data_IF_387645619666
#
_entry.id   IF_387645619666
#
_cell.length_a   1.000
_cell.length_b   1.000
_cell.length_c   1.000
_cell.angle_alpha   90.00
_cell.angle_beta   90.00
_cell.angle_gamma   90.00
#
_symmetry.space_group_name_H-M   'P 1'
#
loop_
_entity.id
_entity.type
_entity.pdbx_description
1 polymer ?
#
# COMPACT_ATOMS: atom_id res chain seq x y z
N UNK A 1 12.82 14.63 41.41
CA UNK A 1 12.27 14.50 40.00
C UNK A 1 11.01 13.28 39.72
N UNK A 2 9.94 14.21 39.99
CA UNK A 2 8.61 13.62 39.36
C UNK A 2 8.37 13.42 38.17
N UNK A 3 8.58 12.11 37.71
CA UNK A 3 8.14 11.52 36.31
C UNK A 3 6.75 11.73 36.30
N UNK A 4 6.52 12.64 35.76
CA UNK A 4 4.66 12.96 34.98
C UNK A 4 4.91 11.30 33.64
N UNK A 5 4.02 10.56 33.39
CA UNK A 5 3.58 9.87 33.12
C UNK A 5 3.25 10.23 31.98
N UNK A 6 3.25 9.73 30.48
CA UNK A 6 2.77 10.72 29.45
C UNK A 6 1.17 10.49 29.57
N UNK A 7 0.82 11.50 28.60
CA UNK A 7 -0.69 11.17 28.92
C UNK A 7 -1.40 10.52 28.18
N UNK A 8 -2.34 9.48 29.02
CA UNK A 8 -2.68 8.36 28.75
C UNK A 8 -3.23 8.97 26.80
N UNK A 9 -2.78 8.11 25.94
CA UNK A 9 -3.61 8.51 24.59
C UNK A 9 -4.66 7.81 25.19
N UNK A 10 -5.44 8.65 24.96
CA UNK A 10 -7.14 8.12 24.98
C UNK A 10 -7.32 7.09 23.73
N UNK A 11 -7.80 5.81 24.10
CA UNK A 11 -7.85 5.02 23.64
C UNK A 11 -8.35 5.33 22.29
N UNK A 12 -7.63 5.11 20.94
CA UNK A 12 -7.93 5.20 19.71
C UNK A 12 -8.83 3.96 19.42
N UNK A 13 -10.46 4.23 19.67
CA UNK A 13 -11.54 3.49 19.54
C UNK A 13 -11.25 2.85 17.86
N UNK A 14 -11.78 1.69 17.55
CA UNK A 14 -12.41 1.12 16.27
C UNK A 14 -13.15 2.48 15.17
N UNK A 15 -14.40 2.94 16.15
CA UNK A 15 -14.91 3.87 15.69
C UNK A 15 -13.73 5.10 15.18
N UNK A 16 -13.06 5.88 15.92
CA UNK A 16 -12.39 6.53 15.71
C UNK A 16 -11.52 6.73 14.55
N UNK A 17 -11.08 4.95 14.54
CA UNK A 17 -10.40 4.61 13.07
C UNK A 17 -11.73 4.60 11.76
N UNK A 18 -13.06 4.36 11.90
CA UNK A 18 -13.79 4.38 10.55
C UNK A 18 -14.32 5.17 10.50
N UNK A 19 -14.25 6.59 11.47
CA UNK A 19 -14.48 7.85 11.49
C UNK A 19 -13.44 9.09 10.38
N UNK A 20 -12.04 8.22 10.06
CA UNK A 20 -10.95 8.51 10.12
C UNK A 20 -10.82 8.20 8.77
N UNK A 21 -11.84 7.30 8.47
CA UNK A 21 -11.81 6.40 7.24
C UNK A 21 -13.07 7.49 6.18
N UNK A 22 -13.75 7.53 6.85
CA UNK A 22 -14.99 8.34 6.13
C UNK A 22 -14.66 9.57 5.71
N UNK A 23 -13.61 10.09 6.70
CA UNK A 23 -13.24 11.50 6.68
C UNK A 23 -12.35 11.17 5.31
N UNK A 24 -11.26 10.90 5.55
CA UNK A 24 -10.44 10.24 4.07
C UNK A 24 -11.02 10.07 2.82
N UNK A 25 -12.12 9.40 3.08
CA UNK A 25 -13.09 9.17 1.32
C UNK A 25 -13.60 9.74 1.26
N UNK A 26 -13.91 10.95 1.98
CA UNK A 26 -15.13 12.01 1.68
C UNK A 26 -14.21 12.96 1.10
N UNK A 27 -13.11 13.28 2.07
CA UNK A 27 -11.76 14.19 1.04
C UNK A 27 -11.32 14.12 -0.03
N UNK A 28 -11.17 12.72 -0.47
CA UNK A 28 -10.66 12.34 -1.77
C UNK A 28 -11.97 12.01 -2.72
N UNK A 29 -12.70 12.17 -2.54
CA UNK A 29 -14.05 12.03 -3.52
C UNK A 29 -14.81 13.62 -4.16
N UNK A 30 -14.09 14.09 -3.09
CA UNK A 30 -14.37 16.06 -3.47
C UNK A 30 -13.87 16.38 -4.28
N UNK A 31 -14.62 17.65 -5.16
CA UNK A 31 -13.74 18.00 -6.34
C UNK A 31 -12.46 18.72 -6.10
N UNK A 32 -11.57 18.14 -7.13
CA UNK A 32 -9.65 18.36 -6.49
C UNK A 32 -9.36 17.79 -5.65
N UNK A 33 -9.99 16.58 -4.97
CA UNK A 33 -9.51 16.00 -3.84
C UNK A 33 -7.92 15.57 -3.98
N UNK A 34 -8.15 14.63 -5.62
CA UNK A 34 -7.09 13.77 -5.77
C UNK A 34 -5.54 14.94 -6.18
N UNK A 35 -5.83 16.03 -6.71
CA UNK A 35 -4.55 16.79 -7.52
C UNK A 35 -4.54 18.09 -6.57
N UNK A 36 -4.95 17.83 -5.30
CA UNK A 36 -4.06 18.23 -4.05
C UNK A 36 -2.82 17.81 -3.82
N UNK A 37 -2.18 18.75 -3.08
CA UNK A 37 -0.53 18.45 -2.96
C UNK A 37 -0.79 17.82 -0.99
N UNK A 38 0.20 16.64 -1.02
CA UNK A 38 0.44 16.23 0.45
C UNK A 38 1.34 16.67 0.54
N UNK A 39 2.64 16.03 1.98
CA UNK A 39 4.01 15.82 1.81
C UNK A 39 3.97 14.01 2.26
N UNK A 40 4.85 13.92 1.34
CA UNK A 40 5.09 12.47 1.44
C UNK A 40 5.55 11.61 2.65
N UNK A 41 5.88 10.23 3.21
CA UNK A 41 6.62 10.07 4.31
C UNK A 41 8.08 10.58 4.25
N UNK A 42 8.76 10.52 3.00
CA UNK A 42 10.32 11.12 2.86
C UNK A 42 10.03 12.56 2.98
N UNK A 43 9.15 13.28 3.31
CA UNK A 43 9.27 14.26 3.08
C UNK A 43 9.21 15.49 2.06
N UNK A 44 9.01 15.21 0.59
CA UNK A 44 8.39 16.07 -0.28
C UNK A 44 7.13 15.63 -0.45
N UNK A 45 6.96 16.83 -1.06
CA UNK A 45 5.43 17.31 -1.95
C UNK A 45 5.08 16.58 -2.99
N UNK A 46 3.99 15.93 -3.03
CA UNK A 46 3.36 14.70 -3.88
C UNK A 46 2.10 14.85 -4.30
N UNK A 47 1.34 14.53 -5.30
CA UNK A 47 0.19 15.08 -5.63
C UNK A 47 -0.97 13.44 -4.68
N UNK A 48 -2.00 13.93 -3.88
CA UNK A 48 -2.95 12.98 -3.72
C UNK A 48 -2.93 11.89 -4.18
N UNK A 49 -3.32 11.64 -5.34
CA UNK A 49 -3.22 11.05 -6.11
C UNK A 49 -2.25 10.24 -6.61
N UNK A 50 -0.76 10.41 -5.95
CA UNK A 50 0.08 9.20 -5.96
C UNK A 50 0.09 8.79 -4.50
N UNK A 51 0.08 9.89 -3.40
CA UNK A 51 -0.36 8.99 -1.91
C UNK A 51 -1.45 8.08 -2.07
N UNK A 52 -2.34 8.06 -2.46
CA UNK A 52 -3.80 7.17 -2.70
C UNK A 52 -3.12 5.83 -3.35
N UNK A 53 -2.93 6.06 -4.85
CA UNK A 53 -2.08 4.88 -5.18
C UNK A 53 -0.54 4.24 -4.89
N UNK A 54 0.06 4.69 -4.58
CA UNK A 54 1.27 4.62 -3.27
C UNK A 54 0.47 3.18 -1.54
N UNK A 55 -0.59 3.77 -1.33
CA UNK A 55 -1.31 3.22 -0.69
C UNK A 55 -2.10 1.92 -0.98
N UNK A 56 -2.91 2.22 -2.26
CA UNK A 56 -2.96 0.99 -2.90
C UNK A 56 -2.22 -0.12 -2.60
N UNK A 57 -1.33 0.30 -3.84
CA UNK A 57 -0.65 -1.16 -3.72
C UNK A 57 -0.04 -1.55 -2.66
N UNK A 58 0.35 -0.53 -1.41
CA UNK A 58 0.36 -1.12 0.17
C UNK A 58 -0.09 -2.44 0.71
N UNK A 59 -1.61 -1.86 0.38
CA UNK A 59 -2.53 -2.44 1.03
C UNK A 59 -2.53 -4.13 0.33
N UNK A 60 -2.30 -3.74 -1.07
CA UNK A 60 -2.59 -5.13 -1.72
C UNK A 60 -1.89 -6.16 -1.42
N UNK A 61 -0.41 -5.80 -1.40
CA UNK A 61 0.67 -6.21 -1.16
C UNK A 61 0.77 -7.16 0.03
N UNK A 62 0.44 -6.25 1.17
CA UNK A 62 1.03 -6.55 2.43
C UNK A 62 -0.95 -7.57 3.23
N UNK A 63 -1.97 -7.25 2.13
CA UNK A 63 -2.73 -8.64 2.51
C UNK A 63 -2.22 -9.93 2.29
N UNK A 64 -1.22 -10.01 1.21
CA UNK A 64 -1.41 -11.27 0.39
C UNK A 64 -0.18 -11.31 1.45
N UNK A 65 1.14 -10.62 1.92
CA UNK A 65 1.85 -11.08 3.12
C UNK A 65 1.40 -11.38 4.07
N UNK A 66 0.32 -10.73 4.49
CA UNK A 66 -0.68 -11.06 5.92
C UNK A 66 -1.00 -12.23 6.06
N UNK A 67 -1.87 -13.06 4.98
CA UNK A 67 -2.39 -13.94 4.19
C UNK A 67 -1.48 -15.24 4.35
N UNK A 68 -0.17 -15.17 3.87
CA UNK A 68 0.84 -16.07 3.83
C UNK A 68 1.33 -16.48 4.86
N UNK A 69 1.54 -15.65 5.80
CA UNK A 69 2.12 -15.35 7.10
C UNK A 69 1.42 -16.23 8.25
N UNK A 70 0.19 -16.24 8.09
CA UNK A 70 -1.10 -16.53 9.02
C UNK A 70 -1.77 -17.81 7.85
N UNK A 71 -1.51 -18.66 7.01
CA UNK A 71 -2.08 -19.91 6.62
C UNK A 71 -3.50 -19.08 6.08
N UNK A 72 -3.72 -18.37 5.44
CA UNK A 72 -5.00 -17.84 4.95
C UNK A 72 -4.75 -18.36 3.36
N UNK A 73 -6.47 -17.90 2.68
CA UNK A 73 -6.36 -17.99 1.42
C UNK A 73 -5.70 -16.79 0.73
N UNK A 74 -3.99 -17.06 0.24
CA UNK A 74 -3.68 -15.87 -0.42
C UNK A 74 -4.15 -15.14 -1.78
N UNK A 75 -5.22 -15.99 -2.34
CA UNK A 75 -5.58 -15.41 -3.51
C UNK A 75 -6.33 -13.97 -3.03
N UNK A 76 -5.82 -13.37 -4.30
CA UNK A 76 -6.30 -11.20 -4.00
C UNK A 76 -6.95 -11.86 -5.20
N UNK A 77 -8.47 -10.20 -4.98
CA UNK A 77 -9.34 -9.95 -5.76
C UNK A 77 -8.36 -9.69 -7.39
N UNK A 78 -9.10 -10.31 -8.58
CA UNK A 78 -8.38 -10.18 -9.75
C UNK A 78 -8.62 -8.83 -10.24
N UNK A 79 -9.46 -8.07 -9.84
CA UNK A 79 -9.45 -6.77 -10.63
C UNK A 79 -8.42 -5.69 -10.06
N UNK A 80 -8.47 -6.00 -8.67
CA UNK A 80 -7.13 -5.01 -7.94
C UNK A 80 -6.05 -5.89 -8.72
N UNK A 81 -6.00 -6.74 -8.53
CA UNK A 81 -4.18 -7.34 -8.99
C UNK A 81 -4.06 -6.39 -10.19
N UNK A 82 -4.98 -6.67 -11.53
CA UNK A 82 -4.82 -6.16 -12.51
C UNK A 82 -5.01 -4.60 -12.86
N UNK A 83 -5.58 -3.64 -12.08
CA UNK A 83 -5.51 -2.54 -11.45
C UNK A 83 -3.99 -2.06 -10.82
N UNK A 84 -3.51 -3.07 -10.32
CA UNK A 84 -2.30 -2.63 -9.56
C UNK A 84 -0.96 -2.99 -10.87
N UNK A 85 -1.14 -3.92 -11.42
CA UNK A 85 -0.09 -4.01 -12.32
C UNK A 85 0.19 -3.56 -13.19
N UNK A 86 -1.10 -2.52 -13.76
CA UNK A 86 -0.93 -2.04 -15.02
C UNK A 86 -0.75 -0.42 -14.31
N UNK A 87 -0.80 -0.33 -13.08
CA UNK A 87 -0.30 1.07 -12.78
C UNK A 87 1.26 1.38 -12.17
N UNK A 88 1.73 -0.10 -11.64
CA UNK A 88 2.93 0.15 -11.02
C UNK A 88 3.96 -0.83 -12.01
N UNK A 89 3.53 -1.90 -12.31
CA UNK A 89 4.59 -2.72 -12.95
C UNK A 89 5.51 -2.40 -14.51
N UNK A 90 4.83 -1.26 -14.80
CA UNK A 90 6.36 -0.91 -15.65
C UNK A 90 7.45 0.21 -15.40
N UNK A 91 6.92 1.03 -14.12
CA UNK A 91 8.33 1.36 -13.54
C UNK A 91 8.97 1.31 -12.17
N UNK A 92 7.61 0.63 -11.46
CA UNK A 92 7.77 0.91 -9.42
C UNK A 92 9.08 -0.32 -9.53
N UNK A 93 8.81 -1.39 -10.12
CA UNK A 93 9.74 -2.32 -9.58
C UNK A 93 11.38 -1.83 -9.73
N UNK A 94 11.89 -1.41 -10.39
CA UNK A 94 12.94 -0.98 -11.09
C UNK A 94 13.04 0.45 -9.82
N UNK A 95 12.65 1.48 -9.82
CA UNK A 95 12.17 2.20 -9.18
C UNK A 95 12.75 1.84 -7.38
N UNK A 96 11.43 1.01 -6.80
CA UNK A 96 11.68 0.28 -5.50
C UNK A 96 12.66 -0.50 -5.56
N UNK A 97 13.21 -0.74 -6.52
CA UNK A 97 15.13 -1.52 -6.23
C UNK A 97 16.15 -0.27 -6.26
N UNK A 98 15.96 0.55 -6.65
CA UNK A 98 16.65 1.58 -6.69
C UNK A 98 16.68 2.12 -5.06
N UNK A 99 15.94 2.73 -4.49
CA UNK A 99 15.35 3.33 -3.37
C UNK A 99 15.34 2.19 -2.46
N UNK A 100 15.83 0.69 -2.30
CA UNK A 100 16.03 -0.27 -1.28
C UNK A 100 14.36 -0.79 -0.62
N UNK A 101 13.60 -0.55 -1.43
CA UNK A 101 12.19 -0.53 -1.01
C UNK A 101 11.62 -1.61 -0.99
N UNK A 102 12.19 -2.04 -2.22
CA UNK A 102 11.75 -3.49 -3.47
C UNK A 102 13.27 -4.25 -3.28
N UNK A 103 12.80 -5.89 -3.44
CA UNK A 103 13.47 -6.60 -3.25
C UNK A 103 13.97 -6.79 -4.72
N UNK A 104 15.06 -8.41 -5.28
CA UNK A 104 15.60 -8.16 -6.35
C UNK A 104 13.89 -9.13 -6.89
N UNK A 105 13.78 -9.35 -8.04
CA UNK A 105 12.98 -9.44 -8.75
C UNK A 105 12.82 -11.07 -8.64
N UNK A 106 11.80 -12.23 -8.46
CA UNK A 106 12.02 -13.74 -8.83
C UNK A 106 11.08 -13.78 -9.77
N UNK A 107 12.67 -15.23 -10.32
CA UNK A 107 11.81 -15.71 -11.51
C UNK A 107 10.87 -17.00 -11.38
N UNK A 108 9.29 -16.80 -12.21
CA UNK A 108 8.13 -17.32 -12.09
C UNK A 108 8.08 -17.66 -13.49
N UNK A 109 7.53 -19.16 -13.81
CA UNK A 109 7.17 -19.73 -14.86
C UNK A 109 6.38 -18.63 -15.90
N UNK A 110 6.39 -19.13 -16.90
CA UNK A 110 6.33 -17.91 -18.08
C UNK A 110 4.53 -17.73 -18.76
N UNK A 111 3.89 -19.23 -17.88
CA UNK A 111 2.55 -19.56 -17.36
C UNK A 111 1.87 -18.69 -16.66
N UNK A 112 2.81 -18.31 -15.45
CA UNK A 112 2.50 -17.71 -14.30
C UNK A 112 1.39 -17.13 -14.39
N UNK A 113 0.19 -16.69 -12.80
CA UNK A 113 -0.81 -15.81 -13.10
C UNK A 113 -0.25 -14.48 -13.22
N UNK A 114 -1.63 -13.35 -13.17
CA UNK A 114 -0.95 -11.99 -13.13
C UNK A 114 -0.95 -11.78 -11.87
N UNK A 115 -1.27 -12.28 -10.66
CA UNK A 115 -0.98 -11.97 -9.52
C UNK A 115 0.44 -12.66 -9.32
N UNK A 116 0.86 -13.35 -9.59
CA UNK A 116 2.05 -14.34 -8.97
C UNK A 116 3.44 -13.77 -9.85
N UNK A 117 3.23 -13.24 -10.96
CA UNK A 117 3.95 -11.72 -11.81
C UNK A 117 3.96 -10.75 -11.11
N UNK A 118 2.66 -10.23 -10.60
CA UNK A 118 3.37 -8.80 -9.65
C UNK A 118 3.79 -9.09 -8.94
N UNK A 119 3.35 -10.21 -7.74
CA UNK A 119 4.15 -10.51 -6.70
C UNK A 119 5.91 -10.67 -6.32
N UNK A 120 6.12 -11.39 -7.66
CA UNK A 120 7.36 -11.82 -8.21
C UNK A 120 8.20 -10.98 -8.62
N UNK A 121 7.73 -9.80 -9.24
CA UNK A 121 8.11 -8.48 -10.10
C UNK A 121 8.69 -7.46 -8.50
N UNK A 122 8.16 -7.43 -7.78
CA UNK A 122 8.34 -6.60 -6.29
C UNK A 122 8.95 -7.85 -5.20
N UNK A 123 9.68 -8.82 -5.55
CA UNK A 123 10.51 -9.61 -4.93
C UNK A 123 9.61 -10.65 -3.87
N UNK A 124 8.27 -10.85 -3.57
CA UNK A 124 7.74 -12.04 -3.28
C UNK A 124 7.93 -13.57 -3.95
N UNK A 125 8.13 -14.23 -3.17
CA UNK A 125 8.13 -15.59 -3.89
C UNK A 125 6.45 -16.18 -4.03
N UNK A 126 5.50 -16.42 -4.55
CA UNK A 126 4.17 -16.78 -4.67
C UNK A 126 3.87 -18.35 -4.61
#
# INVERSE_FOLDING_TARGET
MSGEAPPERAGRTIEDYRRGLEQLQSGLRAPGGLERTCVSPLGFEWPVSHAVAGTFMDALIHTWDLATATGQDVSLDPELVEACTAMFLPDMPERGRASGLVGPAVVVPDDASTQDRLLAAIGRRP
#
